data_IF_300647799376
#
_entry.id   IF_300647799376
#
_cell.length_a   1.000
_cell.length_b   1.000
_cell.length_c   1.000
_cell.angle_alpha   90.00
_cell.angle_beta   90.00
_cell.angle_gamma   90.00
#
_symmetry.space_group_name_H-M   'P 1'
#
loop_
_entity.id
_entity.type
_entity.pdbx_description
1 polymer ?
#
# COMPACT_ATOMS: atom_id res chain seq x y z
N UNK A 1 -10.76 5.12 -17.56
CA UNK A 1 -11.22 5.82 -16.23
C UNK A 1 -9.67 5.73 -15.36
N UNK A 2 -9.38 6.42 -15.01
CA UNK A 2 -8.38 6.55 -13.42
C UNK A 2 -8.96 6.44 -12.18
N UNK A 3 -9.32 5.41 -11.85
CA UNK A 3 -10.01 5.48 -10.61
C UNK A 3 -8.58 5.98 -9.82
N UNK A 4 -8.94 7.20 -8.25
CA UNK A 4 -8.18 7.38 -7.51
C UNK A 4 -8.43 6.81 -6.16
N UNK A 5 -8.02 6.28 -5.39
CA UNK A 5 -7.41 5.39 -4.09
C UNK A 5 -6.88 5.79 -3.15
N UNK A 6 -7.32 5.49 -2.03
CA UNK A 6 -6.62 6.09 -0.94
C UNK A 6 -6.03 5.49 0.22
N UNK A 7 -4.34 5.23 0.07
CA UNK A 7 -3.69 3.93 0.60
C UNK A 7 -3.43 4.39 2.18
N UNK A 8 -3.55 4.03 3.30
CA UNK A 8 -2.52 4.03 4.38
C UNK A 8 -1.58 3.61 4.49
N UNK A 9 -0.40 3.93 5.09
CA UNK A 9 0.85 3.76 5.15
C UNK A 9 1.27 3.61 6.26
N UNK A 10 1.77 2.59 6.62
CA UNK A 10 2.40 2.77 8.20
C UNK A 10 3.95 2.11 8.16
N UNK A 11 4.75 2.46 8.66
CA UNK A 11 6.09 1.95 8.88
C UNK A 11 6.80 1.21 9.90
N UNK A 12 6.87 -0.17 10.32
CA UNK A 12 6.52 -1.06 11.17
C UNK A 12 7.65 -2.62 11.21
N UNK A 13 8.80 -2.13 12.29
CA UNK A 13 9.43 -3.14 12.36
C UNK A 13 10.51 -3.19 10.84
N UNK A 14 11.10 -2.42 10.75
CA UNK A 14 12.03 -1.95 9.30
C UNK A 14 10.94 -2.11 7.65
N UNK A 15 10.00 -2.78 8.02
CA UNK A 15 8.89 -2.99 6.81
C UNK A 15 7.82 -1.62 6.80
N UNK A 16 7.29 -1.35 5.51
CA UNK A 16 6.22 -0.52 4.81
C UNK A 16 5.63 -1.59 4.90
N UNK A 17 3.97 -1.19 5.35
CA UNK A 17 2.97 -1.75 5.57
C UNK A 17 1.59 -1.21 4.80
N UNK A 18 0.77 -0.85 3.89
CA UNK A 18 -0.25 -0.45 3.78
C UNK A 18 -1.52 -1.01 3.02
N UNK A 19 -2.39 -0.60 2.63
CA UNK A 19 -4.13 -1.12 2.14
C UNK A 19 -4.75 -0.17 1.93
N UNK A 20 -5.62 -0.75 0.81
CA UNK A 20 -6.34 0.62 0.49
C UNK A 20 -7.56 1.23 1.06
N UNK A 21 -8.36 2.12 1.52
CA UNK A 21 -9.27 2.62 2.89
C UNK A 21 -10.56 1.82 1.57
N UNK A 22 -10.62 1.98 0.61
CA UNK A 22 -12.06 2.09 -0.08
C UNK A 22 -12.57 0.46 -0.65
N UNK A 23 -11.16 -0.41 -0.72
CA UNK A 23 -11.09 -2.25 -1.29
C UNK A 23 -10.76 -2.68 0.13
N UNK A 24 -11.23 -3.66 0.80
CA UNK A 24 -10.99 -4.18 1.73
C UNK A 24 -10.42 -5.40 1.52
N UNK A 25 -9.44 -5.55 1.86
CA UNK A 25 -8.75 -6.93 1.87
C UNK A 25 -7.42 -6.84 0.43
N UNK A 26 -7.38 -5.60 0.13
CA UNK A 26 -6.38 -4.73 -0.73
C UNK A 26 -4.95 -4.26 -0.21
N UNK A 27 -4.20 -5.12 0.31
CA UNK A 27 -3.14 -4.93 1.54
C UNK A 27 -1.95 -5.23 0.90
N UNK A 28 -0.58 -4.98 1.56
CA UNK A 28 0.33 -5.30 1.01
C UNK A 28 1.58 -4.70 1.59
N UNK A 29 2.86 -5.03 1.70
CA UNK A 29 4.60 -4.86 2.19
C UNK A 29 5.35 -4.73 1.31
N UNK A 30 6.64 -3.99 2.02
CA UNK A 30 7.78 -3.70 0.83
C UNK A 30 9.06 -3.08 2.19
N UNK A 31 9.68 -3.63 1.38
CA UNK A 31 11.30 -3.46 2.14
C UNK A 31 11.37 -1.75 2.23
N UNK A 32 11.03 -1.14 1.20
CA UNK A 32 10.89 0.24 0.65
C UNK A 32 9.49 0.62 0.72
N UNK A 33 9.41 2.43 0.91
CA UNK A 33 7.81 2.74 0.58
C UNK A 33 7.71 2.88 -1.12
N UNK A 34 8.68 2.74 -1.50
CA UNK A 34 8.44 2.65 -3.42
C UNK A 34 7.75 1.16 -3.75
N UNK A 35 8.42 0.06 -2.98
CA UNK A 35 8.30 -1.18 -3.61
C UNK A 35 6.68 -1.40 -2.53
N UNK A 36 6.01 -0.76 -1.67
CA UNK A 36 5.04 -0.88 -0.83
C UNK A 36 4.06 -0.31 -2.25
N UNK A 37 4.15 1.14 -2.81
CA UNK A 37 3.59 1.64 -3.25
C UNK A 37 3.16 0.55 -4.91
N UNK A 38 4.57 0.25 -5.43
CA UNK A 38 4.62 -0.51 -6.67
C UNK A 38 3.44 -1.77 -6.45
N UNK A 39 4.02 -2.72 -5.56
CA UNK A 39 2.25 -3.42 -4.69
C UNK A 39 1.42 -3.51 -4.83
N UNK A 40 0.75 -2.02 -4.22
CA UNK A 40 -0.35 -1.55 -4.24
C UNK A 40 -0.67 -1.46 -5.45
N UNK A 41 -0.29 -1.03 -6.35
CA UNK A 41 -0.76 -0.39 -7.80
C UNK A 41 -0.42 -1.22 -8.84
N UNK A 42 -0.04 -2.70 -8.52
CA UNK A 42 0.02 -4.02 -9.39
C UNK A 42 -1.18 -4.24 -9.72
#
# INVERSE_FOLDING_TARGET
MKQKYSAVIKKDSGWWIGWIEEVPGVNSQGKTRAELLKNLTS
#
